data_IF_205630332962
#
_entry.id   IF_205630332962
#
_cell.length_a   1.000
_cell.length_b   1.000
_cell.length_c   1.000
_cell.angle_alpha   90.00
_cell.angle_beta   90.00
_cell.angle_gamma   90.00
#
_symmetry.space_group_name_H-M   'P 1'
#
loop_
_entity.id
_entity.type
_entity.pdbx_description
1 polymer ?
#
# COMPACT_ATOMS: atom_id res chain seq x y z
N UNK A 1 -8.97 6.31 -21.67
CA UNK A 1 -7.61 7.47 -21.31
C UNK A 1 -7.97 8.29 -20.41
N UNK A 2 -8.73 9.20 -20.06
CA UNK A 2 -9.19 9.92 -18.90
C UNK A 2 -8.82 9.58 -17.78
N UNK A 3 -8.98 7.87 -17.39
CA UNK A 3 -8.72 7.78 -15.72
C UNK A 3 -6.73 7.65 -15.59
N UNK A 4 -6.50 7.31 -17.19
CA UNK A 4 -5.10 6.94 -16.98
C UNK A 4 -4.53 8.43 -16.53
N UNK A 5 -4.61 9.67 -17.33
CA UNK A 5 -4.22 10.64 -17.32
C UNK A 5 -4.32 10.96 -16.27
N UNK A 6 -5.74 11.06 -15.30
CA UNK A 6 -5.64 11.68 -13.77
C UNK A 6 -4.74 10.53 -12.97
N UNK A 7 -4.45 9.04 -13.05
CA UNK A 7 -4.10 8.57 -11.96
C UNK A 7 -2.15 9.20 -12.23
N UNK A 8 -1.70 9.34 -13.77
CA UNK A 8 -0.02 9.59 -14.05
C UNK A 8 -0.51 11.26 -13.52
N UNK A 9 -1.01 11.81 -13.58
CA UNK A 9 -0.99 13.18 -13.04
C UNK A 9 -0.90 13.21 -11.49
N UNK A 10 -1.77 12.34 -11.00
CA UNK A 10 -1.56 12.12 -9.37
C UNK A 10 -0.31 11.74 -9.06
N UNK A 11 0.08 10.38 -9.53
CA UNK A 11 1.53 10.26 -9.35
C UNK A 11 2.56 11.16 -9.32
N UNK A 12 2.42 11.87 -10.65
CA UNK A 12 3.42 13.00 -10.69
C UNK A 12 3.07 14.13 -9.51
N UNK A 13 2.26 14.51 -9.20
CA UNK A 13 2.18 15.76 -8.33
C UNK A 13 2.43 15.32 -6.84
N UNK A 14 1.66 14.09 -6.49
CA UNK A 14 2.46 13.26 -5.06
C UNK A 14 3.93 13.00 -5.35
N UNK A 15 4.85 13.14 -6.43
CA UNK A 15 6.28 13.33 -6.39
C UNK A 15 6.84 13.83 -6.30
N UNK A 16 6.34 15.59 -7.44
CA UNK A 16 6.52 16.86 -6.93
C UNK A 16 6.20 17.36 -5.69
N UNK A 17 5.21 17.03 -4.57
CA UNK A 17 4.95 17.81 -3.58
C UNK A 17 5.61 17.33 -2.54
N UNK A 18 5.86 15.81 -2.51
CA UNK A 18 6.96 15.42 -2.11
C UNK A 18 8.73 15.86 -1.78
N UNK A 19 8.76 16.29 -2.92
CA UNK A 19 10.21 16.80 -3.33
C UNK A 19 10.22 18.58 -2.73
N UNK A 20 9.10 19.16 -2.89
CA UNK A 20 8.62 20.30 -2.16
C UNK A 20 9.13 20.61 -1.17
N UNK A 21 7.96 19.04 -0.25
CA UNK A 21 7.89 19.03 1.67
C UNK A 21 9.49 18.87 2.11
N UNK A 22 10.42 18.64 1.58
CA UNK A 22 11.80 17.98 1.80
C UNK A 22 12.52 19.46 1.87
N UNK A 23 12.16 20.22 1.35
CA UNK A 23 12.82 21.51 1.22
C UNK A 23 12.76 22.68 2.35
N UNK A 24 11.57 22.43 2.78
CA UNK A 24 10.72 23.80 3.46
C UNK A 24 9.90 23.50 5.21
N UNK A 25 10.04 21.98 4.99
CA UNK A 25 9.27 21.20 6.05
C UNK A 25 10.02 21.07 7.08
N UNK A 26 11.45 21.64 7.81
CA UNK A 26 12.42 21.07 8.76
C UNK A 26 12.76 19.89 8.62
N UNK A 27 13.24 19.56 7.35
CA UNK A 27 14.31 18.47 7.46
C UNK A 27 15.50 18.51 7.77
N UNK A 28 16.38 17.82 8.42
CA UNK A 28 18.47 17.56 8.97
C UNK A 28 18.74 18.27 8.09
N UNK A 29 18.61 17.43 7.01
CA UNK A 29 19.66 17.62 5.69
C UNK A 29 19.21 18.01 4.44
N UNK A 30 19.54 18.44 3.23
CA UNK A 30 19.29 18.57 1.92
C UNK A 30 19.02 17.58 1.62
N UNK A 31 17.76 16.51 0.53
CA UNK A 31 17.84 15.51 -0.50
C UNK A 31 19.32 15.85 -1.41
N UNK A 32 19.89 14.56 -1.31
CA UNK A 32 20.76 14.62 -2.49
C UNK A 32 20.72 14.58 -3.78
N UNK A 33 21.28 15.48 -4.71
CA UNK A 33 20.50 15.83 -6.00
C UNK A 33 19.80 14.02 -6.98
N UNK A 34 21.57 13.19 -6.83
CA UNK A 34 20.93 11.93 -7.11
C UNK A 34 19.61 11.15 -6.35
N UNK A 35 19.27 11.19 -5.50
CA UNK A 35 18.21 10.93 -4.87
C UNK A 35 16.76 10.95 -5.81
N UNK A 36 17.01 12.92 -5.95
CA UNK A 36 15.80 13.77 -6.50
C UNK A 36 16.11 13.17 -8.31
N UNK A 37 17.01 12.81 -8.83
CA UNK A 37 17.03 12.60 -10.29
C UNK A 37 16.58 10.63 -9.87
N UNK A 38 17.61 10.05 -9.49
CA UNK A 38 16.71 8.49 -9.58
C UNK A 38 15.36 8.35 -9.32
N UNK A 39 14.95 9.34 -8.18
CA UNK A 39 13.49 8.70 -8.04
C UNK A 39 12.43 9.55 -8.59
N UNK A 40 12.57 10.37 -9.76
CA UNK A 40 11.96 11.17 -10.60
C UNK A 40 12.31 10.41 -12.01
N UNK A 41 13.62 9.46 -12.13
CA UNK A 41 13.57 8.75 -13.41
C UNK A 41 12.24 7.59 -13.15
N UNK A 42 12.25 6.76 -11.92
CA UNK A 42 11.52 5.86 -11.39
C UNK A 42 10.18 6.08 -11.71
N UNK A 43 10.18 7.21 -11.40
CA UNK A 43 8.46 7.76 -11.44
C UNK A 43 8.15 8.14 -12.70
N UNK A 44 8.87 8.51 -14.09
CA UNK A 44 8.28 8.43 -15.06
C UNK A 44 8.59 6.77 -15.47
N UNK A 45 9.44 6.25 -15.21
CA UNK A 45 9.62 4.64 -16.00
C UNK A 45 8.37 3.80 -15.74
N UNK A 46 7.88 4.16 -14.14
CA UNK A 46 7.02 3.32 -13.67
C UNK A 46 5.62 3.78 -14.43
N UNK A 47 5.47 4.88 -14.62
CA UNK A 47 4.11 5.83 -15.28
C UNK A 47 4.22 4.83 -16.79
N UNK A 48 5.48 4.48 -17.07
CA UNK A 48 5.51 3.88 -18.94
C UNK A 48 5.44 2.70 -18.68
N UNK A 49 5.98 1.74 -17.76
CA UNK A 49 5.55 0.51 -17.67
C UNK A 49 4.04 -0.04 -17.63
N UNK A 50 3.49 0.83 -16.49
CA UNK A 50 2.16 1.11 -16.80
C UNK A 50 1.52 1.04 -17.86
N UNK A 51 1.51 2.22 -18.58
CA UNK A 51 1.05 2.51 -20.00
C UNK A 51 1.19 1.70 -21.22
N UNK A 52 2.66 0.88 -20.77
CA UNK A 52 2.55 -0.38 -21.95
C UNK A 52 1.53 -1.38 -21.41
N UNK A 53 1.84 -1.54 -20.67
CA UNK A 53 0.78 -2.82 -19.51
C UNK A 53 -0.59 -2.91 -20.25
N UNK A 54 -0.78 -1.18 -20.00
CA UNK A 54 -2.42 -0.94 -20.28
C UNK A 54 -3.05 -1.40 -21.79
N UNK A 55 -1.97 -0.72 -22.85
CA UNK A 55 -1.63 -1.04 -24.11
C UNK A 55 -1.88 -2.45 -24.58
N UNK A 56 -0.94 -3.39 -24.40
CA UNK A 56 -0.84 -4.27 -24.56
C UNK A 56 -1.79 -5.46 -23.85
N UNK A 57 -2.64 -5.19 -22.83
CA UNK A 57 -4.21 -5.57 -22.45
C UNK A 57 -5.04 -5.03 -22.37
N UNK A 58 -4.90 -4.46 -23.07
CA UNK A 58 -6.24 -3.58 -23.20
C UNK A 58 -7.99 -4.32 -22.81
N UNK A 59 -7.59 -4.93 -23.68
CA UNK A 59 -8.80 -6.41 -23.62
C UNK A 59 -9.28 -6.55 -21.90
N UNK A 60 -8.30 -6.69 -21.59
CA UNK A 60 -8.61 -7.13 -19.59
C UNK A 60 -8.85 -5.99 -19.01
N UNK A 61 -8.41 -4.83 -19.45
CA UNK A 61 -8.57 -3.61 -18.80
C UNK A 61 -10.20 -3.15 -18.91
N UNK A 62 -10.60 -2.77 -19.95
CA UNK A 62 -11.72 -2.76 -21.10
C UNK A 62 -12.63 -3.43 -20.51
N UNK A 63 -12.44 -5.07 -20.25
CA UNK A 63 -14.17 -5.95 -20.29
C UNK A 63 -13.93 -6.30 -18.39
N UNK A 64 -12.70 -5.44 -17.47
CA UNK A 64 -12.70 -6.18 -16.08
C UNK A 64 -14.01 -5.71 -15.21
N UNK A 65 -14.80 -4.59 -15.53
CA UNK A 65 -16.01 -4.78 -14.76
C UNK A 65 -16.78 -5.93 -15.13
N UNK A 66 -16.98 -6.42 -16.33
CA UNK A 66 -17.78 -7.50 -16.71
C UNK A 66 -16.77 -8.93 -16.56
N UNK A 67 -15.71 -8.73 -16.53
CA UNK A 67 -15.19 -9.94 -15.95
C UNK A 67 -15.22 -10.32 -14.06
N UNK A 68 -15.07 -9.15 -13.77
CA UNK A 68 -15.68 -9.18 -12.23
C UNK A 68 -17.03 -9.19 -11.64
N UNK A 69 -18.29 -9.11 -12.44
CA UNK A 69 -18.93 -9.07 -12.66
C UNK A 69 -19.06 -10.81 -12.70
N UNK A 70 -18.66 -11.31 -13.53
CA UNK A 70 -19.53 -13.16 -14.27
C UNK A 70 -18.42 -13.99 -13.20
N UNK A 71 -16.87 -13.52 -12.49
CA UNK A 71 -16.20 -14.20 -11.53
C UNK A 71 -16.24 -14.07 -10.02
N UNK A 72 -15.41 -12.77 -9.50
CA UNK A 72 -15.82 -12.19 -8.52
C UNK A 72 -16.88 -11.97 -7.90
N UNK A 73 -17.86 -10.96 -8.27
CA UNK A 73 -19.12 -10.81 -7.30
C UNK A 73 -20.08 -12.53 -7.33
N UNK A 74 -20.23 -13.47 -8.29
CA UNK A 74 -20.60 -14.45 -7.86
C UNK A 74 -20.18 -15.31 -7.14
N UNK A 75 -18.53 -15.55 -7.08
CA UNK A 75 -17.73 -16.00 -5.63
C UNK A 75 -18.56 -15.41 -4.75
N UNK A 76 -18.34 -14.36 -4.68
CA UNK A 76 -18.64 -13.15 -3.05
C UNK A 76 -20.23 -13.33 -3.19
N UNK A 77 -21.29 -13.59 -3.41
CA UNK A 77 -22.63 -13.61 -3.08
C UNK A 77 -22.70 -15.28 -3.03
N UNK A 78 -22.07 -16.39 -3.61
CA UNK A 78 -22.08 -17.63 -2.80
C UNK A 78 -21.54 -17.86 -1.98
N UNK A 79 -20.32 -16.96 -1.29
CA UNK A 79 -19.77 -17.17 -0.29
C UNK A 79 -19.99 -16.13 0.72
N UNK A 80 -21.27 -15.68 0.73
CA UNK A 80 -21.78 -14.84 2.12
C UNK A 80 -20.88 -15.14 3.43
N UNK A 81 -21.44 -16.33 3.59
CA UNK A 81 -21.12 -16.98 5.30
C UNK A 81 -19.60 -17.00 5.10
N UNK A 82 -18.91 -17.10 4.50
CA UNK A 82 -17.42 -17.13 4.48
C UNK A 82 -17.10 -15.28 4.91
N UNK A 83 -17.39 -15.13 4.43
CA UNK A 83 -17.19 -13.35 4.18
C UNK A 83 -17.75 -12.70 5.65
N UNK A 84 -19.21 -13.30 6.06
CA UNK A 84 -19.52 -13.23 7.47
C UNK A 84 -18.21 -13.56 9.08
N UNK A 85 -17.78 -14.92 8.67
CA UNK A 85 -17.03 -15.35 9.23
C UNK A 85 -15.47 -14.61 9.58
N UNK A 86 -15.14 -14.02 8.60
CA UNK A 86 -13.87 -13.10 8.26
C UNK A 86 -13.90 -11.69 8.78
N UNK A 87 -15.15 -11.47 9.14
CA UNK A 87 -15.98 -10.10 9.85
C UNK A 87 -15.73 -10.50 11.53
N UNK A 88 -16.60 -11.38 11.63
CA UNK A 88 -16.68 -11.35 12.69
C UNK A 88 -15.15 -12.10 13.32
N UNK A 89 -14.18 -12.76 13.05
CA UNK A 89 -12.95 -12.92 12.99
C UNK A 89 -12.36 -11.49 13.48
N UNK A 90 -12.37 -10.35 12.79
CA UNK A 90 -12.00 -9.24 12.69
C UNK A 90 -12.72 -8.11 13.78
N UNK A 91 -13.62 -8.36 14.20
CA UNK A 91 -14.67 -8.35 15.00
C UNK A 91 -14.17 -8.63 16.38
N UNK A 92 -13.94 -9.46 16.71
CA UNK A 92 -13.12 -10.30 17.80
C UNK A 92 -11.62 -9.75 18.09
N UNK A 93 -11.34 -9.48 16.94
CA UNK A 93 -9.45 -8.63 17.07
C UNK A 93 -9.86 -7.42 17.40
N UNK A 94 -10.62 -6.48 16.86
CA UNK A 94 -11.11 -5.13 17.35
C UNK A 94 -11.65 -4.67 18.24
N UNK A 95 -12.50 -5.67 19.03
CA UNK A 95 -12.63 -5.69 20.29
C UNK A 95 -11.76 -5.97 21.52
N UNK A 96 -10.65 -6.90 21.09
CA UNK A 96 -9.78 -7.32 21.89
C UNK A 96 -8.71 -5.82 22.03
N UNK A 97 -8.64 -5.51 20.28
CA UNK A 97 -7.20 -4.14 20.58
C UNK A 97 -7.94 -3.02 21.53
N UNK A 98 -9.24 -2.69 20.86
CA UNK A 98 -9.95 -1.53 21.88
C UNK A 98 -10.14 -1.37 23.23
N UNK A 99 -10.33 -2.61 23.90
CA UNK A 99 -9.84 -3.61 25.29
C UNK A 99 -8.58 -2.78 25.63
N UNK A 100 -7.77 -2.75 24.77
CA UNK A 100 -6.27 -2.39 25.05
C UNK A 100 -5.69 -0.91 25.37
N UNK A 101 -6.79 -0.17 24.31
CA UNK A 101 -6.28 0.79 23.72
C UNK A 101 -7.08 1.90 24.95
N UNK A 102 -8.42 1.50 25.22
CA UNK A 102 -9.08 2.09 26.65
C UNK A 102 -8.65 1.65 28.18
N UNK A 103 -7.46 0.35 28.36
CA UNK A 103 -6.77 0.28 29.06
C UNK A 103 -5.52 0.74 29.05
N UNK A 104 -5.45 2.38 28.56
CA UNK A 104 -4.36 3.18 27.82
C UNK A 104 -2.74 2.44 27.52
N UNK A 105 -3.29 2.13 27.15
CA UNK A 105 -1.50 0.93 26.31
C UNK A 105 -1.50 1.81 25.28
N UNK A 106 -0.36 2.69 24.85
CA UNK A 106 -0.01 3.32 24.04
C UNK A 106 -0.25 2.43 22.22
N UNK A 107 -0.05 2.86 21.78
CA UNK A 107 -0.52 2.68 20.40
C UNK A 107 0.65 1.60 20.08
N UNK A 108 2.34 2.01 19.92
CA UNK A 108 3.24 1.39 19.52
C UNK A 108 3.71 0.21 20.42
N UNK A 109 3.16 0.20 21.52
CA UNK A 109 3.13 -1.24 21.96
C UNK A 109 1.51 -1.98 21.94
N UNK A 110 0.79 -1.76 21.36
CA UNK A 110 -0.39 -2.44 20.68
C UNK A 110 0.70 -3.30 19.50
N UNK A 111 1.06 -2.65 18.66
CA UNK A 111 1.86 -3.34 17.93
C UNK A 111 2.86 -4.26 17.94
N UNK A 112 3.31 -4.29 19.13
CA UNK A 112 4.48 -5.68 20.06
C UNK A 112 3.31 -6.31 20.08
N UNK A 113 1.61 -6.28 21.01
CA UNK A 113 0.74 -7.51 21.38
C UNK A 113 0.81 -7.89 19.61
N UNK A 114 0.13 -6.91 18.33
CA UNK A 114 -0.28 -7.64 17.64
C UNK A 114 0.71 -8.59 16.76
N UNK A 115 2.32 -8.68 17.51
CA UNK A 115 3.13 -9.77 16.86
C UNK A 115 2.64 -10.53 17.12
N UNK A 116 1.87 -10.84 18.31
CA UNK A 116 1.70 -12.57 18.80
C UNK A 116 -0.01 -12.68 18.03
N UNK A 117 -0.87 -11.50 17.80
CA UNK A 117 -2.06 -11.89 16.67
C UNK A 117 -1.42 -11.78 15.23
N UNK A 118 -0.01 -11.86 14.95
CA UNK A 118 0.38 -11.49 13.76
C UNK A 118 0.02 -11.84 12.40
N UNK A 119 -0.17 -13.07 12.32
CA UNK A 119 -0.72 -13.45 10.50
C UNK A 119 -2.68 -13.34 10.25
N UNK A 120 -2.67 -13.45 11.73
CA UNK A 120 -4.69 -13.28 11.24
C UNK A 120 -4.85 -11.89 10.84
N UNK A 121 -4.35 -11.32 11.62
CA UNK A 121 -4.79 -9.87 11.87
C UNK A 121 -4.20 -8.99 10.40
N UNK A 122 -3.17 -9.43 9.92
CA UNK A 122 -2.41 -8.87 8.91
C UNK A 122 -3.09 -9.03 7.29
N UNK A 123 -3.32 -10.45 7.85
CA UNK A 123 -4.51 -11.16 6.30
C UNK A 123 -6.02 -10.58 6.33
N UNK A 124 -6.66 -10.26 7.43
CA UNK A 124 -7.55 -9.67 7.50
C UNK A 124 -7.82 -8.58 7.18
N UNK A 125 -6.87 -7.34 7.43
CA UNK A 125 -6.65 -6.30 7.07
C UNK A 125 -5.96 -5.87 5.88
N UNK A 126 -5.41 -6.48 5.27
CA UNK A 126 -5.02 -6.36 3.79
C UNK A 126 -6.51 -7.05 2.64
N UNK A 127 -7.33 -7.95 3.58
CA UNK A 127 -8.21 -8.05 2.74
C UNK A 127 -9.53 -7.61 2.64
N UNK A 128 -9.53 -6.73 3.70
CA UNK A 128 -11.06 -5.51 3.98
C UNK A 128 -10.54 -4.60 3.20
N UNK A 129 -9.28 -3.63 3.39
CA UNK A 129 -8.75 -2.67 2.94
C UNK A 129 -8.72 -2.66 0.91
N UNK A 130 -9.01 -4.12 0.47
CA UNK A 130 -8.79 -4.18 -0.84
C UNK A 130 -10.32 -4.47 -1.44
N UNK A 131 -10.42 -5.54 -0.48
CA UNK A 131 -12.23 -5.94 -1.14
C UNK A 131 -12.91 -4.82 -1.03
N UNK A 132 -13.35 -3.82 0.08
CA UNK A 132 -13.62 -2.71 -0.20
C UNK A 132 -14.00 -1.12 -0.90
N UNK A 133 -12.65 -0.92 -1.76
CA UNK A 133 -12.27 -0.48 -3.13
C UNK A 133 -13.02 -1.01 -4.34
N UNK A 134 -12.65 -2.57 -4.30
CA UNK A 134 -13.09 -3.15 -5.34
C UNK A 134 -14.98 -3.70 -5.52
N UNK A 135 -15.14 -3.70 -4.57
CA UNK A 135 -17.09 -4.30 -4.14
C UNK A 135 -18.04 -3.25 -4.53
N UNK A 136 -17.37 -1.54 -4.24
CA UNK A 136 -17.74 -0.74 -4.42
C UNK A 136 -17.69 0.38 -5.77
N UNK A 137 -16.33 -0.05 -6.70
CA UNK A 137 -16.05 0.43 -7.98
C UNK A 137 -16.56 -0.26 -8.69
N UNK A 138 -16.45 -1.92 -8.85
CA UNK A 138 -17.69 -2.63 -9.64
C UNK A 138 -19.02 -2.65 -9.01
N UNK A 139 -19.68 -3.34 -9.71
CA UNK A 139 -21.25 -3.70 -9.37
C UNK A 139 -20.94 -4.98 -8.11
N UNK A 140 -21.08 -4.82 -7.42
CA UNK A 140 -21.22 -5.98 -6.32
C UNK A 140 -22.91 -5.60 -5.48
N UNK A 141 -23.44 -6.64 -4.69
CA UNK A 141 -24.40 -6.87 -4.35
C UNK A 141 -24.37 -5.94 -2.68
N UNK A 142 -25.60 -5.13 -2.43
CA UNK A 142 -25.71 -4.62 -1.39
C UNK A 142 -25.20 -5.17 -0.01
N UNK A 143 -25.28 -6.52 0.02
CA UNK A 143 -25.08 -7.34 1.33
C UNK A 143 -23.40 -7.71 1.38
N UNK A 144 -22.75 -8.05 0.06
CA UNK A 144 -21.47 -7.72 0.48
C UNK A 144 -20.47 -6.24 0.51
N UNK A 145 -21.18 -5.19 -0.14
CA UNK A 145 -20.83 -3.67 0.37
C UNK A 145 -20.66 -3.95 1.69
N UNK A 146 -22.24 -3.68 2.41
CA UNK A 146 -21.91 -3.80 3.71
C UNK A 146 -21.17 -4.44 4.71
N UNK A 147 -20.76 -5.98 4.21
CA UNK A 147 -19.96 -6.72 5.16
C UNK A 147 -18.53 -6.32 5.24
N UNK A 148 -18.50 -5.71 3.62
CA UNK A 148 -16.64 -5.51 3.27
C UNK A 148 -16.24 -4.18 4.24
N UNK A 149 -17.80 -3.32 4.11
CA UNK A 149 -17.26 -1.91 5.09
C UNK A 149 -17.36 -1.69 6.35
N UNK A 150 -18.20 -3.02 6.91
CA UNK A 150 -17.79 -3.58 8.78
C UNK A 150 -17.10 -3.71 8.82
N UNK A 151 -16.31 -4.83 8.16
CA UNK A 151 -14.70 -5.24 7.94
C UNK A 151 -13.81 -4.14 8.13
N UNK A 152 -13.88 -3.51 6.91
CA UNK A 152 -13.31 -2.42 7.18
C UNK A 152 -12.96 -1.36 8.60
N UNK A 153 -14.49 -1.01 9.04
CA UNK A 153 -14.39 -0.33 10.48
C UNK A 153 -13.69 -1.08 11.28
N UNK A 154 -13.87 -2.55 11.48
CA UNK A 154 -12.67 -3.69 12.80
C UNK A 154 -11.54 -3.18 12.13
N UNK A 155 -10.61 -3.12 10.63
CA UNK A 155 -9.80 -3.15 10.73
C UNK A 155 -9.08 -1.56 11.02
N UNK A 156 -9.58 -0.63 10.47
CA UNK A 156 -9.66 0.65 11.27
C UNK A 156 -9.10 0.68 12.79
N UNK A 157 -10.45 -0.10 13.22
CA UNK A 157 -10.23 0.30 15.27
C UNK A 157 -9.33 -0.64 15.37
N UNK A 158 -8.51 -1.79 14.55
CA UNK A 158 -7.69 -2.44 15.07
C UNK A 158 -6.34 -2.05 14.94
N UNK A 159 -6.03 -0.96 14.37
CA UNK A 159 -4.80 -0.52 14.06
C UNK A 159 -4.63 0.88 14.84
N UNK A 160 -6.01 1.44 14.87
CA UNK A 160 -6.21 3.32 14.84
C UNK A 160 -5.26 3.63 14.46
N UNK A 161 -5.56 3.51 12.44
CA UNK A 161 -4.31 4.16 12.13
C UNK A 161 -5.03 4.76 11.54
N UNK A 162 -4.59 6.01 10.46
CA UNK A 162 -4.94 6.36 9.33
C UNK A 162 -4.28 5.95 8.45
N UNK A 163 -3.05 4.87 7.89
CA UNK A 163 -2.83 4.46 7.37
C UNK A 163 -3.40 3.71 6.54
N UNK A 164 -4.58 3.04 7.08
CA UNK A 164 -5.34 2.13 6.76
C UNK A 164 -6.07 3.00 5.50
N UNK A 165 -6.75 3.94 6.05
CA UNK A 165 -7.73 4.56 4.87
C UNK A 165 -6.75 5.12 3.57
N UNK A 166 -5.47 5.58 3.77
CA UNK A 166 -4.67 6.06 3.11
C UNK A 166 -4.43 4.80 1.79
N UNK A 167 -4.35 3.87 2.29
CA UNK A 167 -4.41 2.23 0.99
C UNK A 167 -5.95 2.38 0.45
N UNK A 168 -7.14 2.41 1.17
CA UNK A 168 -8.16 2.61 0.28
C UNK A 168 -8.36 3.48 -0.63
N UNK A 169 -7.64 4.75 -0.13
CA UNK A 169 -8.07 5.91 -1.07
C UNK A 169 -7.56 5.89 -2.46
N UNK A 170 -5.98 5.17 -2.16
CA UNK A 170 -4.67 4.82 -3.19
C UNK A 170 -5.64 3.94 -3.97
N UNK A 171 -5.88 3.03 -3.59
CA UNK A 171 -6.49 1.79 -4.43
C UNK A 171 -7.65 2.31 -5.07
N UNK A 172 -8.97 2.80 -4.86
CA UNK A 172 -9.99 3.52 -5.84
C UNK A 172 -9.06 4.54 -6.68
N UNK A 173 -8.04 5.42 -6.24
CA UNK A 173 -7.47 6.24 -7.53
C UNK A 173 -6.80 5.57 -8.68
N UNK A 174 -6.39 4.05 -8.31
CA UNK A 174 -5.23 3.16 -9.09
C UNK A 174 -6.90 2.19 -10.14
N UNK A 175 -8.01 1.94 -9.33
CA UNK A 175 -9.00 1.47 -9.85
C UNK A 175 -9.60 2.99 -11.18
N UNK A 176 -9.35 3.63 -11.31
CA UNK A 176 -9.65 4.55 -12.47
C UNK A 176 -8.92 4.32 -13.29
N UNK A 177 -7.80 3.29 -13.97
CA UNK A 177 -7.43 2.69 -15.03
C UNK A 177 -8.10 1.46 -15.62
N UNK A 178 -8.79 1.41 -15.09
CA UNK A 178 -9.88 0.37 -15.27
C UNK A 178 -11.36 0.61 -15.79
N UNK A 179 -11.47 2.22 -15.97
CA UNK A 179 -12.85 2.70 -16.74
C UNK A 179 -12.50 4.20 -17.71
N UNK A 180 -13.23 4.40 -18.61
CA UNK A 180 -13.44 5.40 -18.85
C UNK A 180 -14.22 6.37 -18.68
N UNK A 181 -14.83 6.71 -17.80
CA UNK A 181 -16.36 7.31 -17.32
C UNK A 181 -16.35 8.33 -16.08
N UNK A 182 -16.22 9.14 -16.64
CA UNK A 182 -15.96 10.76 -16.45
C UNK A 182 -16.93 10.78 -14.89
N UNK A 183 -17.83 10.18 -14.68
CA UNK A 183 -18.81 10.23 -13.27
C UNK A 183 -17.82 9.24 -12.28
N UNK A 184 -16.90 9.19 -12.75
CA UNK A 184 -16.21 7.93 -11.67
C UNK A 184 -15.55 9.09 -10.84
N UNK A 185 -15.10 10.17 -11.58
CA UNK A 185 -14.18 10.93 -10.73
C UNK A 185 -15.07 11.37 -9.94
N UNK A 186 -16.21 12.23 -9.85
CA UNK A 186 -17.00 12.23 -8.67
C UNK A 186 -16.79 11.59 -7.78
N UNK A 187 -17.11 10.34 -8.08
CA UNK A 187 -17.15 9.07 -7.15
C UNK A 187 -15.73 9.05 -6.15
N UNK A 188 -14.92 8.49 -6.91
CA UNK A 188 -14.01 8.42 -6.39
C UNK A 188 -13.62 10.14 -5.42
N UNK A 189 -13.31 10.89 -6.05
CA UNK A 189 -13.84 12.39 -4.53
C UNK A 189 -14.46 12.51 -3.42
N UNK A 190 -15.89 11.79 -3.83
CA UNK A 190 -16.24 11.73 -2.44
C UNK A 190 -16.39 10.63 -1.32
N UNK A 191 -15.54 9.67 -2.52
CA UNK A 191 -15.01 8.62 -1.41
C UNK A 191 -14.12 9.20 -0.73
N UNK A 192 -13.01 10.15 -1.42
CA UNK A 192 -11.98 10.14 -0.65
C UNK A 192 -12.41 11.49 0.70
N UNK A 193 -13.17 12.02 0.22
CA UNK A 193 -13.94 13.03 1.31
C UNK A 193 -14.38 12.36 2.39
N UNK A 194 -15.40 11.06 2.29
CA UNK A 194 -15.79 10.39 3.05
C UNK A 194 -14.47 9.51 4.05
N UNK A 195 -13.31 9.28 3.30
CA UNK A 195 -11.98 8.72 3.99
C UNK A 195 -11.71 9.44 5.06
N UNK A 196 -11.17 10.91 4.50
CA UNK A 196 -10.74 11.81 5.10
C UNK A 196 -11.41 12.04 6.44
N UNK A 197 -12.81 12.10 6.26
CA UNK A 197 -13.89 12.34 7.30
C UNK A 197 -13.50 11.38 8.35
N UNK A 198 -13.64 9.84 7.57
CA UNK A 198 -13.73 9.07 8.71
C UNK A 198 -11.85 9.18 9.77
N UNK A 199 -11.05 9.55 8.84
CA UNK A 199 -9.59 9.72 9.70
C UNK A 199 -9.88 10.87 10.99
N UNK A 200 -10.44 11.76 10.23
CA UNK A 200 -10.52 12.88 11.46
C UNK A 200 -11.77 12.44 12.70
N UNK A 201 -11.91 11.51 12.43
CA UNK A 201 -12.81 10.99 13.68
C UNK A 201 -11.88 10.15 14.30
N UNK A 202 -11.49 8.90 13.39
CA UNK A 202 -10.51 7.80 14.24
C UNK A 202 -9.28 8.77 15.17
N UNK A 203 -9.08 9.88 14.68
CA UNK A 203 -7.58 10.40 15.28
C UNK A 203 -8.48 11.16 16.11
N UNK A 204 -10.01 11.95 16.31
CA UNK A 204 -10.04 12.36 17.77
C UNK A 204 -10.68 11.42 18.42
N UNK A 205 -11.51 10.08 18.12
CA UNK A 205 -11.70 9.51 19.47
C UNK A 205 -10.92 8.47 19.66
N UNK A 206 -10.07 7.34 18.15
CA UNK A 206 -9.58 6.24 19.00
C UNK A 206 -7.88 6.89 19.16
N UNK A 207 -7.02 7.55 18.51
CA UNK A 207 -6.08 8.25 18.92
C UNK A 207 -5.77 9.10 20.52
N UNK A 208 -6.92 9.75 20.88
CA UNK A 208 -7.22 11.43 21.80
C UNK A 208 -6.05 11.77 21.20
N UNK A 209 -6.01 12.08 19.83
CA UNK A 209 -4.72 13.43 19.42
C UNK A 209 -5.82 14.74 19.25
N UNK A 210 -5.35 15.57 19.71
CA UNK A 210 -5.48 17.00 19.46
C UNK A 210 -5.38 17.48 17.82
N UNK A 211 -7.02 17.06 17.19
CA UNK A 211 -6.44 17.84 15.58
C UNK A 211 -6.81 19.44 15.34
N UNK A 212 -5.97 20.19 14.83
CA UNK A 212 -6.33 21.38 14.75
C UNK A 212 -7.88 21.43 14.04
N UNK A 213 -8.71 22.45 14.77
CA UNK A 213 -10.03 22.66 13.90
C UNK A 213 -10.15 23.26 12.43
N UNK A 214 -11.32 22.63 12.20
CA UNK A 214 -11.79 22.81 10.81
C UNK A 214 -11.07 22.81 9.80
N UNK A 215 -10.91 23.63 8.72
CA UNK A 215 -10.70 23.39 7.53
C UNK A 215 -8.42 22.90 8.09
N UNK A 216 -8.12 23.31 9.04
CA UNK A 216 -6.66 23.22 8.78
C UNK A 216 -6.01 21.51 9.16
N UNK A 217 -7.25 21.00 9.77
CA UNK A 217 -7.45 19.23 10.10
C UNK A 217 -7.26 18.96 8.99
N UNK A 218 -7.79 19.25 7.52
CA UNK A 218 -7.51 18.76 6.62
C UNK A 218 -6.17 19.33 5.66
N UNK A 219 -5.74 20.17 5.77
CA UNK A 219 -3.68 21.05 5.42
C UNK A 219 -3.41 20.16 6.19
N UNK A 220 -3.67 19.60 7.50
CA UNK A 220 -2.22 18.95 8.38
C UNK A 220 -2.53 17.51 7.83
N UNK A 221 -3.63 17.05 7.72
CA UNK A 221 -3.33 15.61 7.25
C UNK A 221 -2.77 15.35 5.61
N UNK A 222 -2.79 16.34 4.66
CA UNK A 222 -2.41 16.46 3.24
C UNK A 222 -1.21 16.88 3.42
N UNK A 223 -0.56 17.37 4.00
CA UNK A 223 1.22 17.63 4.64
C UNK A 223 1.69 16.69 5.22
N UNK A 224 0.83 16.21 6.04
CA UNK A 224 1.61 14.61 6.89
C UNK A 224 1.26 13.85 5.64
N UNK A 225 0.96 13.83 4.49
CA UNK A 225 0.75 12.57 3.58
C UNK A 225 2.26 12.64 2.75
N UNK A 226 2.03 14.13 2.23
CA UNK A 226 3.36 14.69 1.68
C UNK A 226 4.88 14.00 2.60
N UNK A 227 4.88 15.13 3.83
CA UNK A 227 6.18 14.81 4.40
C UNK A 227 6.46 12.88 4.54
N UNK A 228 5.40 12.35 4.84
CA UNK A 228 5.61 10.73 5.20
C UNK A 228 6.35 10.58 3.98
N UNK A 229 5.93 10.35 2.89
CA UNK A 229 6.73 10.32 1.49
C UNK A 229 7.49 10.65 1.14
N UNK A 230 8.31 12.05 1.74
CA UNK A 230 9.44 12.53 1.88
C UNK A 230 10.47 12.20 2.74
N UNK A 231 9.61 11.59 3.44
CA UNK A 231 10.46 10.47 5.04
C UNK A 231 11.87 9.46 4.15
N UNK A 232 11.14 8.56 3.26
CA UNK A 232 11.71 8.03 2.35
C UNK A 232 12.58 8.28 1.39
N UNK A 233 12.32 9.14 1.15
CA UNK A 233 13.90 9.85 0.40
C UNK A 233 14.78 9.71 0.85
N UNK A 234 14.94 10.59 2.04
CA UNK A 234 15.98 10.97 3.00
C UNK A 234 16.61 9.08 3.39
N UNK A 235 15.41 8.65 3.81
CA UNK A 235 15.61 6.90 4.08
C UNK A 235 16.47 6.08 2.77
N UNK A 236 16.05 6.60 1.19
CA UNK A 236 16.62 6.15 0.48
C UNK A 236 18.12 5.66 0.25
N UNK A 237 18.79 7.01 1.24
CA UNK A 237 20.70 6.73 1.04
C UNK A 237 20.81 5.65 1.89
N UNK A 238 20.24 4.64 2.80
CA UNK A 238 20.73 3.47 3.45
C UNK A 238 20.65 2.52 2.62
N UNK A 239 19.34 1.92 2.32
CA UNK A 239 19.58 1.12 0.67
C UNK A 239 20.46 1.27 0.11
N UNK A 240 21.26 2.32 -1.00
CA UNK A 240 22.23 2.53 -1.19
C UNK A 240 23.27 1.89 -0.92
N UNK A 241 23.39 2.28 0.87
CA UNK A 241 24.85 1.83 1.08
C UNK A 241 25.05 0.73 1.66
N UNK A 242 23.92 -0.29 1.71
CA UNK A 242 23.80 -1.43 2.87
C UNK A 242 23.84 -2.51 1.55
N UNK A 243 23.43 -2.27 0.35
CA UNK A 243 23.32 -3.18 -0.52
C UNK A 243 24.64 -3.84 -1.23
N UNK A 244 25.84 -3.18 -0.71
CA UNK A 244 26.84 -4.06 -1.37
C UNK A 244 27.82 -5.55 -1.60
N UNK A 245 27.06 -6.15 -0.38
CA UNK A 245 27.39 -7.27 -0.66
C UNK A 245 26.39 -8.20 -1.68
N UNK A 246 27.60 -9.38 -2.28
CA UNK A 246 26.81 -10.01 -3.54
C UNK A 246 25.76 -10.52 -3.06
N UNK A 247 25.56 -11.49 -1.87
CA UNK A 247 24.29 -12.26 -1.21
C UNK A 247 22.92 -11.22 -1.09
N UNK A 248 22.87 -9.97 -1.21
CA UNK A 248 22.20 -9.13 -1.67
C UNK A 248 21.67 -8.75 -2.55
N UNK A 249 22.05 -9.14 -3.65
CA UNK A 249 21.37 -9.13 -5.46
C UNK A 249 20.29 -9.51 -6.15
N UNK A 250 19.01 -10.49 -4.49
CA UNK A 250 17.83 -11.10 -5.05
C UNK A 250 17.20 -9.66 -4.10
N UNK A 251 17.42 -9.31 -2.81
CA UNK A 251 17.00 -8.04 -2.37
C UNK A 251 15.50 -7.15 -3.18
N UNK A 252 16.02 -6.85 -4.26
CA UNK A 252 15.30 -5.99 -4.67
C UNK A 252 14.09 -6.62 -5.66
N UNK A 253 14.33 -7.69 -5.64
CA UNK A 253 13.21 -8.47 -6.64
C UNK A 253 12.28 -9.29 -5.69
N UNK A 254 13.12 -9.15 -4.24
CA UNK A 254 12.39 -10.71 -3.37
C UNK A 254 11.51 -10.02 -1.91
N UNK A 255 12.34 -8.97 -1.75
CA UNK A 255 12.58 -8.17 -0.26
C UNK A 255 12.65 -9.58 0.89
N UNK A 256 11.89 -9.44 2.10
CA UNK A 256 11.74 -10.25 3.42
C UNK A 256 11.91 -11.45 2.70
N UNK A 257 11.40 -12.09 1.48
CA UNK A 257 11.33 -13.32 1.25
C UNK A 257 12.37 -13.74 1.31
N UNK A 258 13.36 -13.11 0.41
CA UNK A 258 15.04 -13.69 0.26
C UNK A 258 15.57 -13.00 1.39
N UNK A 259 15.92 -12.04 2.09
CA UNK A 259 16.36 -12.62 3.73
C UNK A 259 15.88 -13.40 4.28
N UNK A 260 14.99 -14.50 4.50
CA UNK A 260 14.74 -15.93 4.94
C UNK A 260 15.85 -16.72 4.39
N UNK A 261 16.15 -16.74 3.03
CA UNK A 261 16.98 -17.99 2.51
C UNK A 261 18.88 -16.96 2.87
N UNK A 262 18.75 -15.89 2.71
CA UNK A 262 19.98 -15.59 2.81
C UNK A 262 20.83 -15.64 4.22
N UNK A 263 19.22 -15.40 5.73
CA UNK A 263 20.06 -15.79 7.03
C UNK A 263 20.47 -16.83 7.03
N UNK A 264 19.45 -18.43 6.68
CA UNK A 264 19.96 -19.69 6.41
C UNK A 264 20.75 -20.24 5.98
N UNK A 265 21.46 -19.18 4.87
CA UNK A 265 22.79 -19.90 4.20
C UNK A 265 24.00 -19.12 4.23
N UNK A 266 23.86 -17.81 5.35
CA UNK A 266 25.21 -16.63 4.81
C UNK A 266 25.31 -16.55 6.37
N UNK A 267 24.33 -16.49 7.80
CA UNK A 267 24.17 -16.31 8.81
C UNK A 267 25.16 -14.30 9.26
N UNK A 268 23.86 -14.18 7.58
CA UNK A 268 24.82 -12.18 7.85
C UNK A 268 24.61 -11.30 8.90
N UNK A 269 25.85 -10.80 8.72
CA UNK A 269 26.01 -9.23 10.03
C UNK A 269 24.75 -8.70 9.86
N UNK A 270 24.57 -8.22 8.24
CA UNK A 270 23.79 -7.05 7.70
C UNK A 270 22.46 -7.30 7.33
N UNK A 271 21.78 -8.64 8.22
CA UNK A 271 20.60 -8.89 7.87
C UNK A 271 19.71 -7.55 7.90
N UNK A 272 18.35 -7.71 6.68
CA UNK A 272 17.06 -7.08 7.03
C UNK A 272 16.25 -7.77 7.37
N UNK A 273 16.62 -7.67 9.21
CA UNK A 273 15.00 -8.10 9.98
C UNK A 273 14.42 -7.12 10.38
N UNK A 274 13.37 -7.69 11.55
CA UNK A 274 12.74 -6.48 12.75
C UNK A 274 13.90 -5.72 13.12
N UNK A 275 15.23 -5.88 13.81
CA UNK A 275 15.89 -4.69 13.90
C UNK A 275 15.88 -3.77 13.18
N UNK A 276 16.62 -4.28 12.14
CA UNK A 276 16.84 -2.62 10.64
C UNK A 276 15.79 -2.30 10.80
N UNK A 277 14.10 -2.84 10.57
CA UNK A 277 12.90 -2.07 10.13
C UNK A 277 12.69 -1.65 11.30
N UNK A 278 12.67 -2.28 12.81
CA UNK A 278 12.28 -1.69 13.84
C UNK A 278 13.24 -0.05 14.22
N UNK A 279 14.29 -0.07 13.50
CA UNK A 279 14.87 1.11 13.71
C UNK A 279 14.61 2.62 13.29
N UNK A 280 13.93 3.46 14.14
CA UNK A 280 14.10 4.96 13.84
C UNK A 280 14.85 5.37 13.88
N UNK A 281 15.11 6.25 12.67
CA UNK A 281 15.99 7.18 12.06
C UNK A 281 15.40 8.78 12.10
N UNK A 282 16.46 9.73 12.90
CA UNK A 282 16.00 10.77 13.02
C UNK A 282 16.32 11.62 11.82
N UNK A 283 14.88 11.86 11.37
CA UNK A 283 15.00 12.75 9.89
C UNK A 283 14.87 14.44 10.41
N UNK A 284 14.58 15.51 11.67
CA UNK A 284 14.37 16.77 11.12
C UNK A 284 13.14 17.22 12.39
N UNK A 285 12.89 17.99 12.64
CA UNK A 285 11.53 18.26 13.62
C UNK A 285 10.99 19.13 12.95
N UNK A 286 9.66 19.12 13.58
CA UNK A 286 8.58 20.01 13.06
C UNK A 286 8.64 21.70 13.40
N UNK A 287 8.99 22.82 12.40
CA UNK A 287 8.95 24.00 12.53
C UNK A 287 7.85 24.35 13.61
N UNK A 288 6.35 23.88 13.65
CA UNK A 288 5.34 24.78 14.05
C UNK A 288 5.55 23.52 15.45
N UNK A 289 5.69 22.48 15.72
CA UNK A 289 5.88 22.02 17.05
C UNK A 289 6.93 21.11 17.61
N UNK A 290 7.78 21.28 17.21
CA UNK A 290 9.28 20.89 18.11
C UNK A 290 9.12 19.22 17.83
N UNK A 291 8.63 18.69 17.58
CA UNK A 291 8.14 17.51 17.56
C UNK A 291 9.13 16.80 16.34
N UNK A 292 10.36 15.90 16.70
CA UNK A 292 10.97 15.15 16.03
C UNK A 292 10.12 14.16 14.73
N UNK A 293 10.63 14.10 13.85
CA UNK A 293 10.77 13.35 12.24
C UNK A 293 11.35 12.04 12.54
N UNK A 294 10.62 11.42 13.22
CA UNK A 294 11.14 9.91 12.78
C UNK A 294 10.46 8.62 12.23
N UNK A 295 11.17 8.09 11.39
CA UNK A 295 10.51 7.03 10.33
C UNK A 295 12.10 5.80 10.39
N UNK A 296 10.67 4.80 10.14
CA UNK A 296 11.13 3.50 10.16
C UNK A 296 10.60 2.40 8.82
N UNK A 297 10.91 1.88 8.12
CA UNK A 297 10.18 0.96 7.14
C UNK A 297 9.85 1.47 5.73
N UNK A 298 9.97 2.81 5.56
CA UNK A 298 10.25 3.87 4.23
C UNK A 298 11.55 3.57 3.42
N UNK A 299 11.60 2.57 3.19
CA UNK A 299 12.57 2.19 2.28
C UNK A 299 12.46 2.20 0.76
N UNK A 300 12.68 2.92 -0.27
CA UNK A 300 11.84 3.10 -1.42
C UNK A 300 12.09 2.11 -2.61
N UNK A 301 11.71 1.51 -3.21
CA UNK A 301 11.44 0.12 -4.17
C UNK A 301 13.01 0.37 -5.27
N UNK A 302 13.01 1.89 -5.89
CA UNK A 302 13.71 1.99 -6.38
C UNK A 302 15.37 2.02 -5.76
N UNK A 303 15.30 2.66 -4.74
CA UNK A 303 17.01 2.90 -4.35
C UNK A 303 17.61 1.23 -3.65
N UNK A 304 16.71 -0.03 -3.84
CA UNK A 304 17.55 -1.30 -3.93
C UNK A 304 18.20 -1.77 -4.93
N UNK A 305 17.37 -1.53 -6.07
CA UNK A 305 17.63 -1.76 -7.46
C UNK A 305 19.21 -0.73 -7.48
N UNK A 306 18.87 0.33 -7.47
CA UNK A 306 19.68 1.59 -7.41
C UNK A 306 21.40 0.98 -6.88
N UNK A 307 20.86 0.43 -5.64
CA UNK A 307 22.02 0.20 -4.76
C UNK A 307 22.65 -1.10 -5.16
N UNK A 308 22.19 -2.04 -5.86
CA UNK A 308 22.67 -3.44 -6.20
C UNK A 308 23.34 -2.72 -7.94
N UNK A 309 22.53 -2.26 -8.65
CA UNK A 309 22.51 -2.58 -10.16
C UNK A 309 23.16 -1.55 -10.57
N UNK A 310 23.69 0.19 -9.70
CA UNK A 310 23.54 1.27 -9.92
C UNK A 310 22.68 2.11 -10.58
N UNK A 311 22.63 3.01 -11.12
CA UNK A 311 21.46 3.35 -12.68
C UNK A 311 20.81 2.75 -13.24
N UNK A 312 21.41 1.38 -13.74
CA UNK A 312 21.11 0.60 -14.53
C UNK A 312 19.58 -0.06 -13.82
N UNK A 313 19.66 -0.35 -12.18
CA UNK A 313 18.86 -0.84 -11.64
C UNK A 313 17.24 -0.32 -12.08
N UNK A 314 17.34 1.02 -12.22
CA UNK A 314 16.02 1.31 -12.72
C UNK A 314 15.23 0.75 -14.07
N UNK A 315 16.61 0.73 -14.91
CA UNK A 315 15.95 -0.29 -16.24
C UNK A 315 15.14 -1.94 -15.72
N UNK A 316 16.31 -2.33 -14.93
CA UNK A 316 15.91 -3.82 -14.67
C UNK A 316 14.97 -3.75 -13.78
N UNK A 317 14.46 -2.58 -12.68
CA UNK A 317 13.53 -2.71 -11.82
C UNK A 317 11.97 -2.59 -12.97
N UNK A 318 12.06 -1.58 -14.27
CA UNK A 318 10.95 -1.49 -15.10
C UNK A 318 10.67 -2.59 -16.04
N UNK A 319 12.03 -3.48 -15.99
CA UNK A 319 11.84 -4.75 -16.58
C UNK A 319 10.70 -5.87 -16.15
N UNK A 320 11.73 -5.62 -14.66
CA UNK A 320 10.72 -6.68 -13.75
C UNK A 320 9.44 -6.36 -13.51
N UNK A 321 8.92 -5.28 -13.02
CA UNK A 321 7.70 -4.34 -13.05
C UNK A 321 6.72 -5.00 -14.17
N UNK A 322 7.13 -4.78 -15.16
CA UNK A 322 6.84 -5.07 -16.87
C UNK A 322 6.19 -6.57 -16.48
N UNK A 323 7.19 -7.07 -16.36
CA UNK A 323 7.31 -9.01 -16.78
C UNK A 323 5.75 -9.37 -15.89
N UNK A 324 6.41 -8.81 -14.37
CA UNK A 324 5.46 -9.01 -13.41
C UNK A 324 3.70 -9.25 -13.59
N UNK A 325 3.76 -7.57 -14.22
CA UNK A 325 2.30 -7.01 -13.98
C UNK A 325 1.62 -7.83 -15.49
N UNK A 326 2.78 -8.19 -16.92
CA UNK A 326 2.18 -9.05 -18.19
C UNK A 326 1.72 -10.25 -17.37
N UNK A 327 2.34 -11.09 -16.88
CA UNK A 327 2.18 -12.40 -16.35
C UNK A 327 0.46 -12.26 -15.34
N UNK A 328 0.51 -11.44 -14.54
CA UNK A 328 -0.97 -10.80 -14.03
C UNK A 328 -1.83 -11.11 -14.85
N UNK A 329 -1.78 -10.04 -15.77
CA UNK A 329 -3.17 -9.63 -16.46
C UNK A 329 -2.92 -10.65 -17.78
N UNK A 330 -2.18 -11.66 -17.97
CA UNK A 330 -2.43 -12.49 -18.73
C UNK A 330 -3.23 -13.80 -18.27
N UNK A 331 -3.18 -14.17 -16.72
CA UNK A 331 -3.49 -14.89 -16.04
C UNK A 331 -4.77 -14.13 -15.21
N UNK A 332 -5.60 -13.27 -15.94
CA UNK A 332 -6.36 -12.11 -15.21
C UNK A 332 -6.69 -12.27 -13.94
N UNK A 333 -5.50 -11.78 -12.84
CA UNK A 333 -5.66 -11.79 -11.88
C UNK A 333 -6.19 -10.55 -11.22
N UNK A 334 -7.22 -10.15 -11.17
CA UNK A 334 -7.61 -9.17 -10.85
C UNK A 334 -7.05 -8.27 -9.79
N UNK A 335 -7.59 -8.86 -8.07
CA UNK A 335 -6.44 -8.47 -7.06
C UNK A 335 -5.29 -8.09 -7.03
N UNK A 336 -4.48 -8.93 -7.81
CA UNK A 336 -2.98 -8.91 -7.51
C UNK A 336 -2.69 -8.13 -8.40
N UNK A 337 -3.55 -7.80 -9.30
CA UNK A 337 -2.55 -6.68 -10.79
C UNK A 337 -3.03 -5.12 -9.79
N UNK A 338 -3.69 -5.33 -9.39
CA UNK A 338 -4.17 -4.07 -8.69
C UNK A 338 -3.27 -3.09 -7.74
N UNK A 339 -3.07 -4.10 -6.51
CA UNK A 339 -2.22 -3.98 -5.70
C UNK A 339 -0.84 -3.76 -6.41
N UNK A 340 -0.48 -4.53 -7.25
CA UNK A 340 1.20 -4.40 -8.18
C UNK A 340 0.91 -3.18 -8.90
N UNK A 341 -0.01 -2.59 -9.65
CA UNK A 341 0.08 -1.10 -9.97
C UNK A 341 -0.25 0.08 -8.72
N UNK A 342 -0.57 -0.32 -7.75
CA UNK A 342 -0.76 0.67 -6.61
C UNK A 342 1.25 0.94 -6.09
N UNK A 343 1.83 -0.47 -5.84
CA UNK A 343 2.86 -0.42 -5.46
C UNK A 343 3.80 0.25 -6.91
N UNK A 344 3.91 -0.32 -8.45
CA UNK A 344 4.54 0.20 -8.94
C UNK A 344 4.25 1.99 -9.08
N UNK A 345 3.33 2.84 -8.85
CA UNK A 345 3.27 3.89 -9.01
C UNK A 345 2.96 4.26 -7.68
N UNK A 346 2.32 4.23 -7.15
CA UNK A 346 2.01 5.05 -5.64
C UNK A 346 3.06 4.78 -4.44
N UNK A 347 3.34 3.43 -4.40
CA UNK A 347 4.37 2.76 -3.36
C UNK A 347 5.84 3.33 -3.35
N UNK A 348 6.48 2.72 -5.01
CA UNK A 348 7.75 2.63 -5.45
C UNK A 348 8.51 3.82 -4.73
N UNK A 349 8.35 5.23 -4.58
CA UNK A 349 8.62 6.53 -3.89
C UNK A 349 8.63 6.37 -2.42
N UNK A 350 7.53 4.88 -1.81
CA UNK A 350 7.46 4.90 -0.21
C UNK A 350 8.29 3.67 0.32
N UNK A 351 8.11 2.35 -0.18
CA UNK A 351 8.39 1.19 1.14
C UNK A 351 8.58 0.17 -0.73
N UNK A 352 9.77 -0.75 0.04
CA UNK A 352 9.83 -1.88 -0.99
C UNK A 352 8.06 -2.71 -0.95
N UNK A 353 8.01 -3.07 -1.89
CA UNK A 353 6.46 -4.06 -1.58
C UNK A 353 6.49 -5.54 -0.56
N UNK A 354 7.72 -5.79 -0.70
CA UNK A 354 8.27 -6.96 -0.04
C UNK A 354 9.00 -6.61 1.45
N UNK A 355 9.02 -5.30 1.45
CA UNK A 355 9.66 -5.20 3.14
C UNK A 355 9.62 -5.58 4.32
N UNK A 356 8.26 -6.17 4.51
CA UNK A 356 8.18 -6.58 5.55
C UNK A 356 7.41 -7.82 5.66
N UNK A 357 6.95 -8.50 6.84
CA UNK A 357 6.16 -9.58 6.68
C UNK A 357 4.39 -9.42 6.52
N UNK A 358 3.94 -7.72 6.82
CA UNK A 358 2.74 -7.10 6.66
C UNK A 358 2.63 -7.09 5.40
N UNK A 359 3.45 -6.81 4.65
CA UNK A 359 3.33 -6.17 2.93
C UNK A 359 3.39 -7.74 2.45
N UNK A 360 4.01 -8.51 2.32
CA UNK A 360 4.21 -9.84 1.91
C UNK A 360 3.11 -10.26 2.00
N UNK A 361 2.30 -10.42 3.37
CA UNK A 361 1.31 -11.46 3.15
C UNK A 361 -0.27 -10.36 2.92
N UNK A 362 -0.03 -9.47 2.58
CA UNK A 362 -0.53 -8.48 1.71
C UNK A 362 -0.83 -8.73 0.39
N UNK A 363 0.19 -9.13 -0.33
CA UNK A 363 0.45 -9.07 -1.42
C UNK A 363 0.20 -10.86 -1.82
N UNK A 364 0.29 -11.71 -0.67
CA UNK A 364 0.10 -12.79 -1.08
C UNK A 364 -1.64 -13.21 -0.19
N UNK A 365 -1.97 -12.58 0.35
CA UNK A 365 -3.40 -12.65 0.20
C UNK A 365 -4.43 -12.23 -1.18
N UNK A 366 -3.88 -11.23 -1.75
CA UNK A 366 -4.56 -11.17 -3.24
C UNK A 366 -4.33 -12.57 -4.29
N UNK A 367 -3.00 -12.85 -4.09
CA UNK A 367 -2.81 -14.09 -5.01
C UNK A 367 -3.33 -15.42 -4.54
N UNK A 368 -3.76 -15.54 -3.17
CA UNK A 368 -4.72 -16.43 -2.66
C UNK A 368 -6.54 -16.17 -3.36
N UNK A 369 -6.27 -14.89 -3.21
CA UNK A 369 -7.52 -14.97 -3.52
C UNK A 369 -7.88 -15.01 -5.09
N UNK A 370 -7.43 -14.37 -5.77
CA UNK A 370 -7.46 -14.57 -7.08
C UNK A 370 -7.41 -15.66 -7.66
N UNK A 371 -6.40 -16.85 -7.60
CA UNK A 371 -6.26 -18.34 -6.83
C UNK A 371 -7.58 -18.99 -6.94
N UNK A 372 -7.82 -18.64 -5.85
CA UNK A 372 -9.00 -19.35 -5.26
C UNK A 372 -10.30 -19.47 -6.10
N UNK A 373 -10.66 -18.01 -6.19
CA UNK A 373 -12.05 -17.35 -6.87
C UNK A 373 -11.83 -17.81 -8.61
N UNK A 374 -10.28 -18.00 -9.26
CA UNK A 374 -10.31 -18.19 -10.40
C UNK A 374 -10.44 -19.90 -10.78
N UNK A 375 -9.95 -20.73 -9.85
CA UNK A 375 -10.21 -22.01 -9.50
C UNK A 375 -11.24 -22.29 -9.77
N UNK A 376 -12.04 -21.84 -8.63
CA UNK A 376 -13.64 -21.94 -7.87
C UNK A 376 -14.71 -21.94 -9.68
N UNK A 377 -14.54 -20.59 -10.36
CA UNK A 377 -14.94 -20.32 -11.30
C UNK A 377 -14.98 -21.18 -12.83
N UNK A 378 -13.75 -21.64 -12.89
CA UNK A 378 -13.16 -23.22 -13.75
C UNK A 378 -13.53 -24.53 -13.68
N UNK A 379 -13.23 -24.51 -12.29
CA UNK A 379 -14.03 -25.90 -12.09
C UNK A 379 -15.25 -26.17 -11.26
N UNK A 380 -16.39 -25.07 -11.05
CA UNK A 380 -17.48 -24.99 -10.40
C UNK A 380 -17.04 -25.56 -9.23
N UNK A 381 -16.05 -25.11 -8.33
CA UNK A 381 -16.25 -25.68 -7.02
C UNK A 381 -17.30 -25.56 -6.23
N UNK A 382 -18.35 -26.15 -5.99
CA UNK A 382 -19.39 -25.87 -5.20
C UNK A 382 -18.70 -26.21 -3.83
N UNK A 383 -18.30 -24.95 -2.84
CA UNK A 383 -18.15 -25.61 -1.63
C UNK A 383 -18.86 -25.21 -0.39
#
# INVERSE_FOLDING_TARGET
MTGMVFVFSFVILMHLMAIFTTQYFGFTKQLSYEVVVYSSIDVFLSCLVVFFVLIRFKGFFKDAESSYKRTYSQFFEGHLVLLLVLVLIAAYQAYSSIGLILSGIARHQLLQEYDRGGLLYMFTSGFFKMLVPIVFYFASSKKVKFLAVIGLIFVVAITASRSELKYVINFYIILMLFSSSRNQIARVFAVVVVMIFFAILSTIFLQNRPISDGFFAVVDMAISVFQYRAYSYYLAEIPLQITDPIYKVMYPFFGYISEIFIRFSFGSINAIDSEFVGYLHYLGSSPTTGRPYLANVLYPWWSWFVGVFGITGLIIKAIYCYLLLAFLASQKMLFTIIILIAFVLLGTGGAHPLLTLTHVLAIFSCVIIDLIVLLSHKYKLKV
#
